data_IF_150571725933
#
_entry.id   IF_150571725933
#
_cell.length_a   1.000
_cell.length_b   1.000
_cell.length_c   1.000
_cell.angle_alpha   90.00
_cell.angle_beta   90.00
_cell.angle_gamma   90.00
#
_symmetry.space_group_name_H-M   'P 1'
#
loop_
_entity.id
_entity.type
_entity.pdbx_description
1 polymer ?
#
# COMPACT_ATOMS: atom_id res chain seq x y z
N UNK A 1 -9.04 36.56 -34.44
CA UNK A 1 -9.65 35.45 -33.43
C UNK A 1 -9.92 34.38 -34.39
N UNK A 2 -8.82 34.34 -34.83
CA UNK A 2 -8.42 32.58 -35.09
C UNK A 2 -6.86 31.66 -34.74
N UNK A 3 -6.22 32.19 -33.89
CA UNK A 3 -5.32 31.85 -32.84
C UNK A 3 -5.42 31.38 -31.54
N UNK A 4 -7.19 31.34 -31.38
CA UNK A 4 -7.28 30.74 -29.83
C UNK A 4 -8.11 29.32 -29.87
N UNK A 5 -8.19 28.90 -31.03
CA UNK A 5 -9.29 27.66 -31.02
C UNK A 5 -8.03 26.78 -32.01
N UNK A 6 -6.41 26.63 -32.30
CA UNK A 6 -5.72 25.99 -32.66
C UNK A 6 -4.81 25.14 -31.34
N UNK A 7 -4.42 26.33 -30.52
CA UNK A 7 -3.65 25.45 -29.44
C UNK A 7 -4.77 24.49 -28.29
N UNK A 8 -5.82 24.92 -28.31
CA UNK A 8 -7.04 23.96 -27.58
C UNK A 8 -6.98 22.87 -28.28
N UNK A 9 -7.19 22.31 -29.21
CA UNK A 9 -7.28 21.52 -30.36
C UNK A 9 -5.35 20.33 -30.37
N UNK A 10 -5.00 21.38 -30.38
CA UNK A 10 -3.00 20.64 -30.13
C UNK A 10 -3.18 19.89 -28.69
N UNK A 11 -3.18 20.50 -28.04
CA UNK A 11 -2.90 19.99 -26.38
C UNK A 11 -4.08 18.78 -26.46
N UNK A 12 -5.55 18.71 -26.79
CA UNK A 12 -6.40 17.90 -26.37
C UNK A 12 -5.86 16.41 -27.60
N UNK A 13 -5.41 16.49 -28.52
CA UNK A 13 -4.61 15.73 -30.02
C UNK A 13 -3.38 14.95 -28.61
N UNK A 14 -2.37 15.76 -28.05
CA UNK A 14 -1.27 15.11 -27.27
C UNK A 14 -1.75 14.47 -26.06
N UNK A 15 -2.87 15.25 -25.41
CA UNK A 15 -3.48 14.37 -24.37
C UNK A 15 -4.45 12.74 -24.79
N UNK A 16 -4.60 12.89 -25.74
CA UNK A 16 -4.99 11.59 -26.12
C UNK A 16 -4.14 10.37 -26.75
N UNK A 17 -2.77 11.03 -27.72
CA UNK A 17 -2.11 9.90 -27.97
C UNK A 17 -0.90 9.49 -26.54
N UNK A 18 -1.16 10.17 -25.53
CA UNK A 18 -0.19 9.73 -24.51
C UNK A 18 -0.90 8.75 -23.41
N UNK A 19 -3.05 8.88 -23.36
CA UNK A 19 -3.63 8.23 -23.22
C UNK A 19 -3.37 6.72 -23.28
N UNK A 20 -3.87 6.80 -24.75
CA UNK A 20 -3.85 5.43 -25.79
C UNK A 20 -2.41 4.45 -25.30
N UNK A 21 -0.64 5.57 -25.37
CA UNK A 21 0.44 4.55 -25.11
C UNK A 21 0.28 4.51 -23.23
N UNK A 22 -0.30 4.77 -22.57
CA UNK A 22 -0.28 4.50 -20.76
C UNK A 22 -1.20 2.74 -21.00
N UNK A 23 -2.65 2.83 -21.87
CA UNK A 23 -3.49 2.04 -22.24
C UNK A 23 -2.45 0.73 -22.42
N UNK A 24 -1.71 1.05 -23.33
CA UNK A 24 -1.14 -0.56 -24.05
C UNK A 24 -0.03 -0.53 -23.38
N UNK A 25 0.49 0.49 -22.27
CA UNK A 25 1.54 -0.13 -21.26
C UNK A 25 1.05 -1.38 -20.47
N UNK A 26 -0.24 -0.64 -19.44
CA UNK A 26 -0.59 -1.31 -18.98
C UNK A 26 -1.39 -2.92 -19.03
N UNK A 27 -1.57 -3.08 -19.99
CA UNK A 27 -2.12 -4.34 -21.03
C UNK A 27 -1.27 -4.98 -21.37
N UNK A 28 -0.13 -4.77 -21.74
CA UNK A 28 1.04 -5.66 -21.90
C UNK A 28 1.55 -5.91 -20.52
N UNK A 29 1.44 -4.94 -19.39
CA UNK A 29 2.14 -5.59 -18.34
C UNK A 29 1.15 -6.78 -17.36
N UNK A 30 -0.30 -6.27 -17.36
CA UNK A 30 -0.63 -7.24 -17.20
C UNK A 30 -0.61 -8.57 -17.99
N UNK A 31 -0.52 -8.43 -19.01
CA UNK A 31 -0.23 -9.79 -19.74
C UNK A 31 0.73 -10.84 -19.10
N UNK A 32 1.92 -10.04 -19.25
CA UNK A 32 3.19 -10.62 -18.68
C UNK A 32 3.38 -11.25 -17.48
N UNK A 33 2.68 -10.36 -16.69
CA UNK A 33 2.13 -10.72 -15.21
C UNK A 33 1.57 -12.01 -14.58
N UNK A 34 0.38 -11.85 -15.64
CA UNK A 34 -0.30 -13.54 -15.98
C UNK A 34 0.59 -14.61 -15.98
N UNK A 35 1.28 -14.40 -17.45
CA UNK A 35 2.77 -15.47 -17.54
C UNK A 35 3.42 -15.98 -16.71
N UNK A 36 4.27 -14.90 -15.86
CA UNK A 36 5.00 -15.14 -14.75
C UNK A 36 3.91 -15.80 -13.68
N UNK A 37 3.33 -15.17 -13.05
CA UNK A 37 1.97 -16.06 -12.25
C UNK A 37 1.90 -17.69 -12.77
N UNK A 38 1.77 -18.21 -14.02
CA UNK A 38 2.07 -19.17 -14.48
C UNK A 38 3.05 -20.48 -14.70
N UNK A 39 4.03 -19.87 -15.08
CA UNK A 39 5.38 -19.85 -15.15
C UNK A 39 5.88 -20.37 -13.93
N UNK A 40 5.57 -19.63 -12.55
CA UNK A 40 6.32 -19.56 -11.62
C UNK A 40 5.35 -20.98 -10.76
N UNK A 41 4.30 -20.66 -10.96
CA UNK A 41 3.06 -22.35 -10.58
C UNK A 41 3.82 -23.08 -10.81
N UNK A 42 3.81 -23.15 -11.91
CA UNK A 42 4.92 -24.47 -12.90
C UNK A 42 5.84 -25.15 -12.15
N UNK A 43 7.24 -23.57 -12.29
CA UNK A 43 8.07 -23.87 -11.54
C UNK A 43 8.16 -24.26 -10.21
N UNK A 44 7.18 -24.33 -9.59
CA UNK A 44 7.09 -24.34 -7.90
C UNK A 44 6.39 -26.04 -7.87
N UNK A 45 5.66 -26.08 -8.80
CA UNK A 45 5.35 -27.31 -8.62
C UNK A 45 6.76 -28.59 -9.26
N UNK A 46 7.51 -28.26 -10.18
CA UNK A 46 8.75 -28.96 -10.48
C UNK A 46 9.51 -29.12 -9.38
N UNK A 47 9.66 -27.67 -8.47
CA UNK A 47 10.29 -27.62 -7.45
C UNK A 47 10.01 -28.71 -6.46
N UNK A 48 8.78 -28.57 -6.78
CA UNK A 48 8.19 -29.59 -5.08
C UNK A 48 8.36 -31.04 -5.33
N UNK A 49 8.50 -31.40 -6.45
CA UNK A 49 8.46 -32.92 -7.38
C UNK A 49 9.95 -33.36 -7.03
N UNK A 50 11.17 -32.38 -7.32
CA UNK A 50 12.61 -32.88 -7.56
C UNK A 50 12.82 -32.43 -6.03
N UNK A 51 12.19 -31.37 -4.79
CA UNK A 51 12.42 -31.54 -3.45
C UNK A 51 11.88 -33.22 -2.71
N UNK A 52 10.93 -33.63 -2.88
CA UNK A 52 10.31 -34.84 -2.50
C UNK A 52 11.53 -36.31 -3.04
N UNK A 53 11.88 -35.99 -4.26
CA UNK A 53 12.95 -36.88 -4.74
C UNK A 53 14.39 -36.85 -4.01
N UNK A 54 14.68 -36.02 -3.89
CA UNK A 54 15.61 -35.76 -2.84
C UNK A 54 15.36 -36.12 -1.69
N UNK A 55 14.25 -35.85 -1.19
CA UNK A 55 14.01 -35.98 0.29
C UNK A 55 14.11 -37.57 0.79
N UNK A 56 13.01 -38.21 -0.43
CA UNK A 56 13.57 -39.82 -0.17
C UNK A 56 14.56 -40.65 -0.26
N UNK A 57 15.57 -39.78 -1.21
CA UNK A 57 16.70 -40.24 -1.66
C UNK A 57 18.13 -40.13 -0.42
N UNK A 58 17.85 -38.79 0.01
CA UNK A 58 18.83 -38.42 1.25
C UNK A 58 18.57 -39.22 2.47
N UNK A 59 17.47 -39.44 2.83
CA UNK A 59 16.64 -39.79 4.14
C UNK A 59 16.93 -41.57 3.98
N UNK A 60 16.85 -42.23 2.96
CA UNK A 60 17.40 -43.42 2.97
C UNK A 60 18.89 -43.39 2.86
N UNK A 61 19.71 -42.54 2.63
CA UNK A 61 21.22 -42.66 2.35
C UNK A 61 21.38 -41.96 3.52
N UNK A 62 20.57 -41.01 4.69
CA UNK A 62 21.15 -40.31 5.38
C UNK A 62 22.53 -39.51 4.87
N UNK A 63 22.15 -38.33 3.58
CA UNK A 63 22.74 -37.53 2.80
C UNK A 63 22.98 -36.01 3.51
N UNK A 64 23.78 -35.51 3.74
CA UNK A 64 23.56 -34.15 4.38
C UNK A 64 23.39 -33.16 3.29
N UNK A 65 23.88 -33.55 1.71
CA UNK A 65 23.92 -32.70 0.89
C UNK A 65 23.40 -33.61 -0.74
N UNK A 66 22.58 -33.22 -1.58
CA UNK A 66 22.78 -34.23 -2.83
C UNK A 66 22.67 -32.95 -4.07
N UNK A 67 22.99 -33.33 -5.32
CA UNK A 67 22.59 -32.52 -6.41
C UNK A 67 22.64 -33.62 -7.48
N UNK A 68 21.12 -32.71 -8.19
CA UNK A 68 20.52 -33.62 -9.43
C UNK A 68 20.62 -32.66 -10.34
N UNK A 69 21.46 -33.06 -11.55
CA UNK A 69 21.50 -32.93 -12.70
C UNK A 69 20.41 -32.97 -13.78
N UNK A 70 20.47 -31.35 -14.89
CA UNK A 70 19.87 -31.66 -15.81
C UNK A 70 20.58 -31.13 -16.86
N UNK A 71 20.19 -30.59 -18.00
CA UNK A 71 20.91 -30.37 -19.55
C UNK A 71 21.78 -29.15 -19.42
N UNK A 72 20.93 -28.16 -18.37
CA UNK A 72 20.74 -26.59 -18.51
C UNK A 72 21.47 -26.38 -16.84
N UNK A 73 21.55 -27.46 -16.28
CA UNK A 73 22.00 -26.82 -15.02
C UNK A 73 22.13 -27.95 -13.69
N UNK A 74 21.70 -27.91 -12.36
CA UNK A 74 21.34 -28.62 -11.21
C UNK A 74 20.74 -28.05 -10.09
N UNK A 75 20.13 -28.92 -9.69
CA UNK A 75 18.92 -29.08 -8.35
C UNK A 75 19.53 -29.11 -6.85
N UNK A 76 20.50 -28.35 -6.05
CA UNK A 76 21.00 -28.64 -5.19
C UNK A 76 20.32 -28.97 -4.10
N UNK A 77 20.56 -29.51 -3.09
CA UNK A 77 19.76 -29.47 -1.90
C UNK A 77 20.85 -30.08 -0.56
N UNK A 78 20.50 -29.24 0.17
CA UNK A 78 21.10 -29.33 1.62
C UNK A 78 19.93 -29.74 2.61
N UNK A 79 20.66 -30.56 3.55
CA UNK A 79 19.85 -31.17 4.99
C UNK A 79 20.02 -29.64 5.64
N UNK A 80 19.09 -28.92 6.15
CA UNK A 80 19.48 -27.86 7.53
C UNK A 80 18.64 -28.30 7.98
N UNK A 81 19.00 -28.01 9.35
CA UNK A 81 18.77 -28.26 10.84
C UNK A 81 18.11 -26.60 11.22
N UNK A 82 16.95 -26.82 11.47
CA UNK A 82 16.68 -25.72 12.29
C UNK A 82 16.31 -26.14 13.79
N UNK A 83 17.25 -25.16 14.90
CA UNK A 83 16.88 -25.11 16.30
C UNK A 83 16.19 -24.24 16.73
N UNK A 84 15.04 -24.77 17.26
CA UNK A 84 14.36 -23.28 18.02
C UNK A 84 14.16 -24.29 19.60
N UNK A 85 14.30 -23.36 20.75
CA UNK A 85 14.59 -23.43 22.10
C UNK A 85 12.79 -23.35 22.67
N UNK A 86 12.47 -24.13 23.22
CA UNK A 86 11.12 -24.50 23.44
C UNK A 86 11.31 -24.05 25.08
N UNK A 87 12.26 -24.29 25.93
CA UNK A 87 12.09 -24.12 27.48
C UNK A 87 13.51 -23.96 27.64
N UNK A 88 14.13 -22.50 27.83
CA UNK A 88 15.55 -22.36 27.91
C UNK A 88 15.97 -22.23 29.10
N UNK A 89 14.91 -22.61 30.17
CA UNK A 89 14.71 -22.72 31.86
C UNK A 89 15.52 -24.23 32.04
N UNK A 90 14.71 -24.58 31.40
CA UNK A 90 15.35 -26.38 31.91
C UNK A 90 16.82 -26.65 30.58
N UNK A 91 16.97 -25.98 29.60
CA UNK A 91 18.59 -26.01 29.07
C UNK A 91 19.33 -25.33 30.65
N UNK A 92 19.20 -24.07 30.74
CA UNK A 92 20.01 -23.42 32.06
C UNK A 92 20.07 -24.30 33.21
N UNK A 93 18.95 -25.03 33.81
CA UNK A 93 19.44 -26.13 34.95
C UNK A 93 20.20 -27.51 34.45
N UNK A 94 20.19 -27.59 32.97
CA UNK A 94 21.36 -28.65 32.74
C UNK A 94 22.88 -28.39 32.11
N UNK A 95 22.49 -27.50 31.42
CA UNK A 95 23.88 -26.72 30.85
C UNK A 95 24.32 -25.63 31.57
N UNK A 96 23.85 -25.12 32.56
CA UNK A 96 24.35 -24.23 33.38
C UNK A 96 24.95 -22.70 32.07
N UNK A 97 25.85 -22.23 32.90
CA UNK A 97 26.51 -21.14 32.10
C UNK A 97 26.80 -21.08 31.10
N UNK A 98 26.90 -22.65 30.29
CA UNK A 98 27.26 -22.77 28.94
C UNK A 98 25.74 -22.21 28.08
N UNK A 99 24.54 -22.81 28.50
CA UNK A 99 23.45 -22.16 28.04
C UNK A 99 22.91 -20.49 27.71
N UNK A 100 23.71 -20.34 28.91
CA UNK A 100 23.22 -18.62 29.27
C UNK A 100 24.19 -17.36 28.42
N UNK A 101 25.39 -18.19 28.32
CA UNK A 101 26.52 -17.57 27.24
C UNK A 101 26.83 -17.69 25.72
N UNK A 102 25.87 -18.94 25.41
CA UNK A 102 25.35 -19.01 23.87
C UNK A 102 23.75 -18.70 23.56
N UNK A 103 23.07 -18.86 23.75
CA UNK A 103 21.95 -18.35 24.17
C UNK A 103 21.28 -17.21 24.44
N UNK A 104 21.64 -16.16 23.55
CA UNK A 104 20.82 -14.92 23.24
C UNK A 104 19.43 -14.66 22.78
N UNK A 105 18.86 -13.57 23.78
CA UNK A 105 17.06 -13.62 23.09
C UNK A 105 17.46 -12.21 22.94
N UNK A 106 16.91 -12.15 21.66
CA UNK A 106 16.02 -11.00 20.80
C UNK A 106 15.21 -10.68 21.17
N UNK A 107 14.89 -9.47 21.16
CA UNK A 107 13.59 -8.79 21.50
C UNK A 107 13.70 -7.57 20.07
N UNK A 108 12.52 -7.63 19.30
CA UNK A 108 12.33 -7.21 18.45
C UNK A 108 11.06 -6.32 18.34
N UNK A 109 11.27 -5.43 18.73
CA UNK A 109 9.94 -3.82 18.80
C UNK A 109 9.77 -3.51 17.67
N UNK A 110 8.09 -3.31 17.38
CA UNK A 110 7.99 -3.25 16.47
C UNK A 110 6.41 -2.44 17.06
N UNK A 111 6.44 -0.64 16.17
CA UNK A 111 5.14 0.10 16.85
C UNK A 111 4.26 -0.23 15.67
N UNK A 112 2.98 -0.36 15.59
CA UNK A 112 1.97 -0.37 14.32
C UNK A 112 1.01 0.48 15.03
N UNK A 113 0.94 1.56 13.76
CA UNK A 113 -0.11 2.36 14.25
C UNK A 113 -1.57 2.53 13.60
N UNK A 114 -2.79 3.06 14.07
CA UNK A 114 -4.13 2.95 13.91
C UNK A 114 -4.02 3.44 12.37
N UNK A 115 -4.25 2.88 11.32
CA UNK A 115 -5.13 3.50 9.96
C UNK A 115 -4.81 5.42 10.09
N UNK A 116 -6.27 5.76 10.91
CA UNK A 116 -6.93 6.56 11.34
C UNK A 116 -6.01 7.63 12.40
N UNK A 117 -5.41 7.08 12.87
CA UNK A 117 -4.14 8.02 13.77
C UNK A 117 -3.48 8.31 12.90
N UNK A 118 -2.90 7.46 12.14
CA UNK A 118 -1.84 7.77 10.76
C UNK A 118 -2.20 8.23 9.88
N UNK A 119 -3.12 8.49 9.29
CA UNK A 119 -3.70 9.67 8.32
C UNK A 119 -4.36 10.92 9.03
N UNK A 120 -4.46 11.20 10.14
CA UNK A 120 -4.11 11.92 10.98
C UNK A 120 -2.65 12.99 11.23
N UNK A 121 -1.68 12.09 11.83
CA UNK A 121 -1.00 12.18 12.02
C UNK A 121 0.27 13.16 11.06
N UNK A 122 -0.08 12.17 9.31
CA UNK A 122 0.33 12.80 8.25
C UNK A 122 -0.21 14.13 7.76
N UNK A 123 -1.36 14.36 8.10
CA UNK A 123 -1.97 15.60 7.71
C UNK A 123 -1.34 16.57 9.07
N UNK A 124 -1.92 16.33 10.28
CA UNK A 124 -0.79 17.19 11.08
C UNK A 124 0.24 17.55 10.48
N UNK A 125 1.43 16.33 10.30
CA UNK A 125 2.59 17.16 10.00
C UNK A 125 3.13 17.61 8.24
N UNK A 126 1.91 17.68 7.82
CA UNK A 126 1.95 18.34 6.55
C UNK A 126 1.55 19.92 6.15
N UNK A 127 0.89 19.95 7.58
CA UNK A 127 -0.44 20.96 7.53
C UNK A 127 -1.28 21.20 6.06
N UNK A 128 -1.21 20.02 5.93
CA UNK A 128 -2.39 19.48 5.01
C UNK A 128 -3.93 19.26 5.57
N UNK A 129 -4.85 20.50 6.26
CA UNK A 129 -5.73 20.73 7.00
C UNK A 129 -6.13 22.17 6.94
N UNK A 130 -7.85 22.40 6.94
CA UNK A 130 -7.96 23.46 7.13
C UNK A 130 -9.51 23.30 7.24
N UNK A 131 -10.24 24.41 8.48
CA UNK A 131 -11.91 24.72 8.56
C UNK A 131 -11.95 26.12 7.89
N UNK A 132 -11.32 26.30 7.21
CA UNK A 132 -11.78 28.13 6.26
C UNK A 132 -12.91 27.95 5.61
N UNK A 133 -13.17 27.07 5.06
CA UNK A 133 -14.08 26.65 4.33
C UNK A 133 -14.96 25.19 4.60
N UNK A 134 -16.42 25.19 4.79
CA UNK A 134 -17.00 23.83 5.45
C UNK A 134 -17.21 23.45 3.49
N UNK A 135 -17.72 21.88 4.11
CA UNK A 135 -18.11 21.24 3.32
C UNK A 135 -19.47 21.93 2.90
N UNK A 136 -20.21 22.23 3.31
CA UNK A 136 -21.63 22.55 2.92
C UNK A 136 -21.21 24.10 2.12
N UNK A 137 -20.49 25.39 2.52
CA UNK A 137 -20.43 26.04 1.93
C UNK A 137 -19.46 25.48 -0.08
N UNK A 138 -18.77 24.59 0.06
CA UNK A 138 -18.34 23.92 -1.31
C UNK A 138 -19.52 23.56 -1.81
N UNK A 139 -19.96 22.77 -1.32
CA UNK A 139 -21.62 22.23 -1.84
C UNK A 139 -22.70 22.79 -2.29
N UNK A 140 -22.54 24.09 -1.52
CA UNK A 140 -23.74 25.23 -2.06
C UNK A 140 -22.94 25.99 -3.30
N UNK A 141 -21.39 26.16 -3.40
CA UNK A 141 -21.10 26.73 -4.95
C UNK A 141 -21.19 25.63 -5.66
N UNK A 142 -21.39 24.05 -5.82
CA UNK A 142 -21.89 23.31 -6.70
C UNK A 142 -23.23 23.43 -6.98
N UNK A 143 -24.52 24.73 -6.46
CA UNK A 143 -25.41 24.04 -7.25
C UNK A 143 -26.59 23.20 -6.46
N UNK A 144 -25.70 22.39 -5.23
CA UNK A 144 -26.43 21.38 -4.67
C UNK A 144 -27.39 21.82 -4.19
N UNK A 145 -28.95 20.93 -4.23
CA UNK A 145 -29.73 21.27 -3.28
C UNK A 145 -29.67 20.79 -1.83
N UNK A 146 -30.58 21.04 -0.72
CA UNK A 146 -30.39 21.02 0.55
C UNK A 146 -30.47 19.29 1.03
N UNK A 147 -31.04 18.30 -0.09
CA UNK A 147 -31.12 16.88 0.18
C UNK A 147 -30.27 16.48 0.00
N UNK A 148 -29.42 16.60 -1.07
CA UNK A 148 -28.12 16.25 -1.93
C UNK A 148 -27.24 16.71 -1.31
N UNK A 149 -26.96 17.64 -0.80
CA UNK A 149 -26.35 18.51 0.61
C UNK A 149 -25.62 17.04 1.44
N UNK A 150 -27.40 17.14 2.50
CA UNK A 150 -27.14 16.12 3.04
C UNK A 150 -26.51 14.76 3.25
N UNK A 151 -27.41 14.17 1.93
CA UNK A 151 -26.32 13.11 1.77
C UNK A 151 -24.77 12.80 1.32
N UNK A 152 -24.82 13.50 0.64
CA UNK A 152 -23.22 13.68 0.05
C UNK A 152 -22.35 13.67 1.33
N UNK A 153 -22.66 14.69 2.19
CA UNK A 153 -21.89 15.08 3.33
C UNK A 153 -21.70 14.10 4.46
N UNK A 154 -22.20 12.89 4.50
CA UNK A 154 -22.18 11.83 4.99
C UNK A 154 -21.02 10.81 4.20
N UNK A 155 -20.96 10.80 3.58
CA UNK A 155 -19.93 9.70 2.37
C UNK A 155 -18.99 10.83 1.86
N UNK A 156 -19.05 11.49 1.57
CA UNK A 156 -17.34 12.33 1.77
C UNK A 156 -16.30 11.73 2.79
N UNK A 157 -15.01 11.74 2.10
CA UNK A 157 -13.92 11.36 3.40
C UNK A 157 -12.61 11.82 2.89
N UNK A 158 -12.70 12.68 1.89
CA UNK A 158 -11.46 13.45 1.86
C UNK A 158 -10.64 12.78 0.72
N UNK A 159 -11.21 11.63 0.25
CA UNK A 159 -10.50 10.71 -0.73
C UNK A 159 -10.96 11.25 -2.52
N UNK A 160 -10.04 11.90 -3.15
CA UNK A 160 -10.48 12.41 -4.55
C UNK A 160 -11.41 11.60 -5.18
N UNK A 161 -10.71 10.08 -5.40
CA UNK A 161 -11.47 9.57 -6.75
C UNK A 161 -12.94 8.77 -6.49
N UNK A 162 -12.84 8.65 -5.01
CA UNK A 162 -14.17 8.57 -4.31
C UNK A 162 -15.11 9.69 -4.05
N UNK A 163 -14.58 10.64 -3.67
CA UNK A 163 -15.69 12.17 -3.46
C UNK A 163 -15.80 12.15 -4.81
N UNK A 164 -14.80 12.34 -5.81
CA UNK A 164 -15.26 12.72 -7.11
C UNK A 164 -16.39 12.05 -7.97
N UNK A 165 -16.59 10.63 -7.04
CA UNK A 165 -18.15 9.52 -7.65
C UNK A 165 -18.89 9.99 -7.09
N UNK A 166 -18.68 10.14 -5.71
CA UNK A 166 -19.97 10.43 -5.08
C UNK A 166 -20.60 12.08 -5.24
N UNK A 167 -19.72 12.82 -6.09
CA UNK A 167 -20.08 14.40 -6.91
C UNK A 167 -21.18 14.05 -8.23
N UNK A 168 -20.33 13.14 -8.26
CA UNK A 168 -21.02 12.49 -10.04
C UNK A 168 -22.30 11.91 -10.10
N UNK A 169 -22.44 11.56 -9.04
CA UNK A 169 -23.74 10.63 -8.29
C UNK A 169 -24.96 11.48 -7.90
N UNK A 170 -24.53 13.12 -7.91
CA UNK A 170 -25.53 13.58 -7.62
C UNK A 170 -25.40 14.51 -8.45
N UNK A 171 -25.00 14.64 -9.99
CA UNK A 171 -25.11 15.41 -11.07
C UNK A 171 -23.97 16.28 -11.02
N UNK A 172 -22.95 16.46 -10.18
CA UNK A 172 -21.70 17.39 -10.47
C UNK A 172 -21.05 16.79 -11.60
N UNK A 173 -21.09 17.43 -13.19
CA UNK A 173 -20.20 17.43 -14.22
C UNK A 173 -19.27 18.31 -14.50
N UNK A 174 -18.39 17.59 -14.22
CA UNK A 174 -17.33 18.83 -15.12
C UNK A 174 -15.46 18.71 -14.13
N UNK A 175 -15.19 19.60 -14.19
CA UNK A 175 -13.79 20.16 -13.21
C UNK A 175 -14.31 20.07 -12.11
N UNK A 176 -14.00 19.72 -10.96
CA UNK A 176 -14.14 20.45 -9.52
C UNK A 176 -13.28 19.89 -8.97
N UNK A 177 -11.99 20.12 -9.35
CA UNK A 177 -10.53 19.61 -8.43
C UNK A 177 -10.54 20.65 -7.46
N UNK A 178 -10.93 22.11 -7.23
CA UNK A 178 -10.79 23.00 -6.43
C UNK A 178 -11.56 22.84 -4.82
N UNK A 179 -13.23 22.39 -5.41
CA UNK A 179 -13.82 21.71 -4.77
C UNK A 179 -13.75 20.39 -4.08
N UNK A 180 -12.56 19.62 -4.16
CA UNK A 180 -12.35 18.19 -4.10
C UNK A 180 -11.15 18.44 -3.31
N UNK A 181 -10.78 19.38 -3.53
CA UNK A 181 -8.91 19.82 -2.67
C UNK A 181 -9.80 20.28 -1.16
N UNK A 182 -10.72 21.38 -1.30
CA UNK A 182 -11.58 21.64 -0.37
C UNK A 182 -12.27 20.79 0.81
N UNK A 183 -12.69 20.13 0.59
CA UNK A 183 -13.42 18.91 1.12
C UNK A 183 -12.26 17.56 1.29
N UNK A 184 -11.51 17.49 0.82
CA UNK A 184 -10.16 16.98 1.47
C UNK A 184 -9.25 17.91 2.46
N UNK A 185 -8.95 19.27 2.82
CA UNK A 185 -8.74 19.97 3.73
C UNK A 185 -9.78 19.60 4.70
N UNK A 186 -10.72 19.63 4.58
CA UNK A 186 -11.99 19.93 5.53
C UNK A 186 -11.89 18.73 6.69
N UNK A 187 -12.21 17.53 5.30
CA UNK A 187 -12.01 16.03 6.12
C UNK A 187 -10.83 15.67 7.20
N UNK A 188 -9.30 15.96 6.43
CA UNK A 188 -8.63 16.55 7.50
C UNK A 188 -8.32 17.23 8.50
N UNK A 189 -9.32 18.19 8.84
CA UNK A 189 -9.32 19.02 9.51
C UNK A 189 -10.25 18.31 10.29
N UNK A 190 -11.20 17.77 10.51
CA UNK A 190 -12.12 17.10 11.19
C UNK A 190 -11.22 15.87 11.81
N UNK A 191 -10.36 15.20 11.32
CA UNK A 191 -9.39 13.96 11.72
C UNK A 191 -8.53 14.54 12.13
N UNK A 192 -7.54 16.16 12.30
CA UNK A 192 -6.73 16.20 12.92
C UNK A 192 -6.85 16.63 14.09
N UNK A 193 -8.74 17.41 14.40
CA UNK A 193 -8.95 18.24 15.40
C UNK A 193 -9.63 17.18 16.22
N UNK A 194 -10.11 15.91 16.27
CA UNK A 194 -10.27 14.46 16.43
C UNK A 194 -8.91 14.36 17.47
N UNK A 195 -8.24 14.40 17.26
CA UNK A 195 -6.61 13.17 18.14
C UNK A 195 -5.48 14.58 18.72
N UNK A 196 -6.01 15.50 18.12
CA UNK A 196 -4.84 16.24 18.10
C UNK A 196 -5.47 18.05 18.77
N UNK A 197 -6.58 18.28 18.42
CA UNK A 197 -7.65 19.48 18.81
C UNK A 197 -7.51 20.09 20.19
N UNK A 198 -6.96 19.31 21.16
CA UNK A 198 -6.66 19.58 22.70
C UNK A 198 -5.18 20.20 23.06
N UNK A 199 -4.31 19.93 21.78
CA UNK A 199 -2.87 19.92 21.99
C UNK A 199 -2.73 21.66 21.65
N UNK A 200 -1.47 21.88 22.76
CA UNK A 200 -0.96 23.04 22.26
C UNK A 200 0.01 22.70 21.01
N UNK A 201 0.22 24.05 20.71
CA UNK A 201 1.10 24.25 19.27
C UNK A 201 2.64 23.92 19.90
N UNK A 202 3.26 24.31 21.03
CA UNK A 202 4.02 23.06 21.39
C UNK A 202 4.53 22.07 21.55
N UNK A 203 3.36 21.23 22.19
CA UNK A 203 3.16 19.96 21.89
C UNK A 203 2.55 19.82 20.55
N UNK A 204 2.12 20.36 19.39
CA UNK A 204 2.43 19.88 17.84
C UNK A 204 3.79 19.80 17.57
N UNK A 205 4.62 21.00 18.21
CA UNK A 205 6.16 21.23 17.33
C UNK A 205 6.93 19.90 17.92
N UNK A 206 6.63 19.89 19.11
CA UNK A 206 6.95 18.31 19.63
C UNK A 206 6.55 16.84 18.58
N UNK A 207 5.65 16.70 18.14
CA UNK A 207 4.93 15.82 17.52
C UNK A 207 5.44 15.83 15.73
N UNK A 208 5.90 17.05 15.35
CA UNK A 208 6.46 17.23 14.00
C UNK A 208 7.81 17.05 14.10
N UNK A 209 8.55 16.85 15.26
CA UNK A 209 10.39 16.34 15.29
C UNK A 209 10.68 15.14 15.54
N UNK A 210 9.13 14.46 16.06
CA UNK A 210 9.24 12.65 17.00
C UNK A 210 8.81 11.98 15.21
N UNK A 211 8.74 12.50 14.54
CA UNK A 211 7.87 11.79 13.40
C UNK A 211 8.61 12.04 12.09
N UNK A 212 9.03 10.99 11.33
CA UNK A 212 9.70 11.39 9.38
C UNK A 212 8.39 10.71 8.82
N UNK A 213 8.37 11.65 8.18
CA UNK A 213 7.64 11.13 6.87
C UNK A 213 8.33 11.33 5.63
N UNK A 214 8.20 10.41 4.69
CA UNK A 214 8.63 10.07 3.11
C UNK A 214 7.31 9.71 2.70
N UNK A 215 7.49 10.81 1.47
CA UNK A 215 6.78 10.55 0.00
C UNK A 215 6.95 9.67 -0.51
N UNK A 216 5.94 8.58 -0.84
CA UNK A 216 6.24 7.07 -2.13
C UNK A 216 5.03 7.47 -2.64
N UNK A 217 5.17 6.55 -4.26
CA UNK A 217 4.62 5.90 -4.85
C UNK A 217 4.27 4.71 -4.70
N UNK A 218 3.38 4.02 -4.23
CA UNK A 218 3.30 2.28 -4.22
C UNK A 218 2.39 2.19 -5.88
N UNK A 219 3.07 1.47 -6.65
CA UNK A 219 2.57 0.98 -7.72
C UNK A 219 1.97 -0.55 -7.69
N UNK A 220 1.13 -0.72 -8.44
CA UNK A 220 0.34 -2.32 -8.27
C UNK A 220 -0.86 -2.57 -9.70
N UNK A 221 -0.46 -3.14 -10.47
CA UNK A 221 -1.10 -4.10 -11.41
C UNK A 221 -2.79 -4.52 -10.98
N UNK A 222 -4.19 -3.98 -10.99
CA UNK A 222 -5.36 -4.88 -10.61
C UNK A 222 -5.43 -5.20 -11.97
N UNK A 223 -6.22 -6.47 -11.90
CA UNK A 223 -7.29 -7.02 -12.43
C UNK A 223 -7.90 -8.29 -12.42
N UNK A 224 -9.12 -8.92 -12.96
CA UNK A 224 -10.11 -9.57 -12.38
C UNK A 224 -9.20 -10.98 -12.83
N UNK A 225 -9.26 -11.71 -11.11
CA UNK A 225 -8.78 -12.99 -11.46
C UNK A 225 -10.45 -13.75 -12.25
N UNK A 226 -10.45 -14.13 -13.09
CA UNK A 226 -11.19 -15.06 -13.84
C UNK A 226 -11.28 -16.29 -12.66
N UNK A 227 -12.49 -16.51 -11.97
CA UNK A 227 -13.05 -17.53 -11.21
C UNK A 227 -13.04 -18.11 -12.04
#
# INVERSE_FOLDING_TARGET
MLGLLADDERENQGGLDMQEELFSLVDEAISLEKKMKKDKKTLDQLKAKLTNAAYEEMDNKNLKFMQIFGLYGSFNVVHKEKLDIDNFNRLVEVLGEIAKAKITRKEEIKYETESRFKEALIALCNDDYSDEISIEQVLEVLELDDKAIKAVKKKLKGDYLRDKKVLESVGVLGDCEEELHYIRLYKNFELVDRFFGELTDEQIAQIKKAVFIEAGISVGLEYEGRR
#
